data_IF_067085636705
#
_entry.id   IF_067085636705
#
_cell.length_a   1.000
_cell.length_b   1.000
_cell.length_c   1.000
_cell.angle_alpha   90.00
_cell.angle_beta   90.00
_cell.angle_gamma   90.00
#
_symmetry.space_group_name_H-M   'P 1'
#
loop_
_entity.id
_entity.type
_entity.pdbx_description
1 polymer ?
#
# COMPACT_ATOMS: atom_id res chain seq x y z
N UNK A 1 19.13 -9.32 20.00
CA UNK A 1 18.61 -10.03 19.42
C UNK A 1 18.65 -8.97 18.19
N UNK A 2 18.96 -9.57 16.55
CA UNK A 2 19.04 -9.16 15.18
C UNK A 2 17.06 -8.57 15.10
N UNK A 3 16.29 -9.55 15.86
CA UNK A 3 14.79 -9.35 15.84
C UNK A 3 14.35 -8.20 16.75
N UNK A 4 14.85 -7.49 17.34
CA UNK A 4 14.54 -6.63 18.70
C UNK A 4 14.59 -5.57 18.03
N UNK A 5 15.00 -5.22 16.67
CA UNK A 5 14.94 -3.43 16.31
C UNK A 5 13.24 -3.24 16.38
N UNK A 6 13.38 -1.96 16.83
CA UNK A 6 12.18 -0.78 16.58
C UNK A 6 11.97 -1.09 15.04
N UNK A 7 12.36 -1.64 14.15
CA UNK A 7 12.18 -1.19 12.99
C UNK A 7 11.69 -2.46 12.08
N UNK A 8 10.96 -3.22 12.54
CA UNK A 8 10.59 -4.61 12.18
C UNK A 8 9.14 -4.65 11.90
N UNK A 9 8.80 -5.60 10.95
CA UNK A 9 7.75 -5.74 10.27
C UNK A 9 7.50 -7.31 10.02
N UNK A 10 5.97 -8.22 10.58
CA UNK A 10 5.67 -9.01 9.95
C UNK A 10 5.67 -9.20 8.56
N UNK A 11 5.38 -10.25 7.65
CA UNK A 11 5.55 -10.80 6.33
C UNK A 11 4.17 -11.72 6.58
N UNK A 12 2.82 -11.44 5.75
CA UNK A 12 1.77 -12.21 5.70
C UNK A 12 1.51 -12.58 4.56
N UNK A 13 1.01 -13.82 4.25
CA UNK A 13 0.57 -13.74 3.05
C UNK A 13 -0.31 -14.69 2.92
N UNK A 14 -1.93 -13.90 2.74
CA UNK A 14 -3.29 -14.57 3.11
C UNK A 14 -3.41 -14.79 4.12
N UNK A 15 -2.77 -14.02 5.18
CA UNK A 15 -3.29 -14.27 6.72
C UNK A 15 -2.33 -15.19 7.35
N UNK A 16 -1.46 -15.54 6.90
CA UNK A 16 -0.50 -16.54 6.98
C UNK A 16 1.35 -16.04 7.32
N UNK A 17 1.24 -16.03 9.03
CA UNK A 17 2.69 -15.22 8.97
C UNK A 17 3.52 -16.64 8.10
N UNK A 18 4.85 -15.71 7.33
CA UNK A 18 5.76 -16.21 6.21
C UNK A 18 7.26 -15.95 6.83
N UNK A 19 7.39 -14.63 7.32
CA UNK A 19 8.71 -14.17 7.59
C UNK A 19 8.66 -12.90 8.79
N UNK A 20 9.70 -12.44 8.24
CA UNK A 20 9.78 -10.76 9.07
C UNK A 20 10.70 -10.17 7.87
N UNK A 21 10.75 -8.94 8.21
CA UNK A 21 11.51 -7.98 7.43
C UNK A 21 12.12 -6.43 8.54
N UNK A 22 13.41 -5.89 7.87
CA UNK A 22 13.63 -4.97 9.38
C UNK A 22 15.17 -4.48 8.82
N UNK A 23 15.23 -3.44 10.07
CA UNK A 23 16.47 -3.29 9.98
C UNK A 23 17.47 -3.73 11.28
N UNK A 24 18.70 -3.92 11.20
CA UNK A 24 19.82 -4.60 11.66
C UNK A 24 19.46 -3.27 12.82
N UNK A 25 19.71 -3.88 14.51
CA UNK A 25 19.85 -3.12 15.41
C UNK A 25 21.25 -2.22 15.20
N UNK A 26 21.28 -0.58 15.37
CA UNK A 26 22.49 -0.01 15.68
C UNK A 26 23.64 -0.09 16.57
N UNK A 27 23.03 -0.92 17.88
CA UNK A 27 24.11 -1.41 18.63
C UNK A 27 24.79 -2.69 18.24
N UNK A 28 23.94 -3.42 17.52
CA UNK A 28 24.77 -4.47 16.99
C UNK A 28 25.82 -3.98 15.81
N UNK A 29 25.40 -2.95 14.54
CA UNK A 29 26.19 -2.82 13.82
C UNK A 29 27.57 -2.20 14.01
N UNK A 30 27.18 -1.48 15.06
CA UNK A 30 28.68 -1.19 16.18
C UNK A 30 29.48 -1.43 16.14
N UNK A 31 28.71 -3.01 16.98
CA UNK A 31 29.92 -3.89 17.60
C UNK A 31 30.59 -4.69 16.79
N UNK A 32 30.27 -4.64 14.88
CA UNK A 32 30.64 -5.35 14.09
C UNK A 32 31.64 -4.23 13.41
N UNK A 33 31.60 -3.17 13.21
CA UNK A 33 32.29 -1.74 12.93
C UNK A 33 31.41 -1.51 11.15
N UNK A 34 29.98 -1.66 11.51
CA UNK A 34 29.31 -0.94 10.28
C UNK A 34 28.44 -0.03 10.63
N UNK A 35 29.09 1.12 9.93
CA UNK A 35 28.59 2.39 9.79
C UNK A 35 26.99 2.54 9.31
N UNK A 36 26.58 1.71 8.12
CA UNK A 36 25.76 1.81 7.43
C UNK A 36 24.84 0.96 8.03
N UNK A 37 23.50 1.80 7.43
CA UNK A 37 21.91 0.99 7.70
C UNK A 37 21.77 -0.42 7.33
N UNK A 38 21.65 -1.65 7.85
CA UNK A 38 21.57 -2.79 7.08
C UNK A 38 20.17 -3.54 7.04
N UNK A 39 19.51 -3.37 6.07
CA UNK A 39 18.40 -4.44 6.25
C UNK A 39 18.21 -5.30 5.93
N UNK A 40 17.11 -6.34 6.83
CA UNK A 40 17.50 -7.63 6.89
C UNK A 40 15.71 -8.26 6.74
N UNK A 41 15.93 -9.44 5.83
CA UNK A 41 14.64 -10.34 5.22
C UNK A 41 15.10 -11.61 6.03
N UNK A 42 13.84 -12.38 6.45
CA UNK A 42 13.87 -14.15 7.17
C UNK A 42 12.58 -14.10 6.83
N UNK A 43 12.75 -15.13 5.53
CA UNK A 43 11.26 -15.82 5.11
C UNK A 43 11.51 -17.68 5.27
N UNK A 44 10.43 -17.86 6.15
CA UNK A 44 10.31 -19.55 6.36
C UNK A 44 9.46 -20.24 5.04
N UNK A 45 10.43 -20.77 4.32
CA UNK A 45 9.91 -21.45 2.83
C UNK A 45 9.14 -22.63 2.88
N UNK A 46 9.35 -23.23 3.91
CA UNK A 46 8.29 -24.34 4.66
C UNK A 46 7.04 -23.96 4.58
N UNK A 47 6.64 -23.41 4.83
CA UNK A 47 5.42 -22.53 5.18
C UNK A 47 5.00 -21.69 4.20
N UNK A 48 6.07 -20.74 3.16
CA UNK A 48 5.65 -19.96 2.23
C UNK A 48 5.29 -20.99 0.79
N UNK A 49 5.92 -22.06 1.12
CA UNK A 49 5.74 -23.20 -0.42
C UNK A 49 4.76 -24.02 -0.18
N UNK A 50 4.68 -23.88 1.11
CA UNK A 50 2.88 -25.03 1.61
C UNK A 50 1.44 -24.17 1.47
N UNK A 51 1.73 -22.83 1.07
CA UNK A 51 0.48 -22.13 0.54
C UNK A 51 -0.13 -22.25 -0.13
N UNK A 52 -1.33 -22.82 -0.34
CA UNK A 52 -2.08 -22.56 -2.02
C UNK A 52 -1.48 -21.89 -2.29
N UNK A 53 -1.18 -22.48 -4.13
CA UNK A 53 -0.82 -22.09 -4.92
C UNK A 53 -2.10 -21.65 -6.40
N UNK A 54 -2.28 -20.17 -6.14
CA UNK A 54 -3.23 -19.86 -7.32
C UNK A 54 -2.80 -19.82 -8.28
N UNK A 55 -2.70 -20.33 -9.70
CA UNK A 55 -2.24 -20.06 -10.81
C UNK A 55 -2.89 -18.80 -11.15
N UNK A 56 -2.17 -17.94 -11.71
CA UNK A 56 -2.61 -16.52 -12.30
C UNK A 56 -3.22 -17.24 -13.28
N UNK A 57 -4.74 -16.51 -13.06
CA UNK A 57 -5.55 -16.86 -14.17
C UNK A 57 -5.07 -15.64 -15.72
N UNK A 58 -5.15 -16.30 -16.60
CA UNK A 58 -5.13 -15.05 -18.39
C UNK A 58 -6.14 -14.22 -17.92
N UNK A 59 -5.36 -13.05 -17.98
CA UNK A 59 -6.21 -11.93 -18.40
C UNK A 59 -6.07 -11.11 -19.28
N UNK A 60 -6.85 -11.29 -20.71
CA UNK A 60 -7.04 -10.54 -21.94
C UNK A 60 -6.17 -8.68 -21.48
N UNK A 61 -5.71 -8.62 -22.43
CA UNK A 61 -5.41 -7.25 -22.46
C UNK A 61 -6.31 -6.45 -22.72
N UNK A 62 -7.30 -5.32 -21.99
CA UNK A 62 -8.15 -4.43 -22.80
C UNK A 62 -7.73 -4.09 -23.81
N UNK A 63 -8.52 -3.56 -24.55
CA UNK A 63 -8.29 -2.54 -25.83
C UNK A 63 -8.63 -1.60 -25.31
N UNK A 64 -9.62 -1.37 -24.01
CA UNK A 64 -10.06 0.38 -24.58
C UNK A 64 -8.84 1.11 -22.91
N UNK A 65 -8.60 2.39 -23.47
CA UNK A 65 -7.39 3.24 -22.31
C UNK A 65 -7.93 3.25 -20.79
N UNK A 66 -6.97 3.09 -19.71
CA UNK A 66 -7.40 3.60 -18.86
C UNK A 66 -7.12 4.73 -18.36
N UNK A 67 -7.75 5.09 -17.23
CA UNK A 67 -7.70 6.54 -16.66
C UNK A 67 -6.67 6.56 -15.60
N UNK A 68 -5.89 7.23 -15.05
CA UNK A 68 -5.01 7.49 -14.22
C UNK A 68 -5.62 8.56 -13.18
N UNK A 69 -5.44 8.42 -12.21
CA UNK A 69 -5.54 9.37 -11.20
C UNK A 69 -5.20 9.65 -9.56
N UNK A 70 -4.19 10.51 -9.25
CA UNK A 70 -3.86 10.41 -8.03
C UNK A 70 -4.75 11.15 -6.91
N UNK A 71 -4.57 10.26 -6.22
CA UNK A 71 -5.26 11.23 -4.48
C UNK A 71 -4.23 10.64 -3.11
N UNK A 72 -4.19 11.64 -2.44
CA UNK A 72 -3.22 12.46 -1.30
C UNK A 72 -4.09 12.55 -0.05
N UNK A 73 -3.76 11.25 0.98
CA UNK A 73 -4.48 11.67 1.83
C UNK A 73 -3.67 11.71 3.44
N UNK A 74 -3.73 12.90 3.62
CA UNK A 74 -3.54 13.28 4.90
C UNK A 74 -3.98 12.42 6.04
N UNK A 75 -3.24 11.61 6.86
CA UNK A 75 -3.95 10.55 7.78
C UNK A 75 -2.50 10.46 9.21
N UNK A 76 -3.50 9.87 10.55
CA UNK A 76 -2.52 10.01 11.58
C UNK A 76 -0.95 9.19 10.99
N UNK A 77 0.09 9.47 11.88
CA UNK A 77 1.25 8.65 11.88
C UNK A 77 0.97 7.00 12.11
N UNK A 78 -0.12 6.68 13.03
CA UNK A 78 -0.38 5.41 13.30
C UNK A 78 -1.06 4.70 12.15
N UNK A 79 -2.03 4.81 11.35
CA UNK A 79 -2.91 4.37 10.78
C UNK A 79 -1.94 4.12 9.72
N UNK A 80 -2.13 2.94 9.80
CA UNK A 80 -1.52 1.66 8.63
C UNK A 80 -1.91 2.13 6.74
N UNK A 81 -0.83 2.08 5.50
CA UNK A 81 -1.46 2.10 5.05
C UNK A 81 -2.14 0.88 3.67
N UNK A 82 -2.11 0.42 4.11
CA UNK A 82 -2.62 -0.79 3.92
C UNK A 82 -4.59 -1.02 4.45
N UNK A 83 -4.82 -0.11 5.60
CA UNK A 83 -6.37 0.35 5.76
C UNK A 83 -6.59 0.94 4.70
N UNK A 84 -6.21 2.24 4.32
CA UNK A 84 -6.93 3.04 3.20
C UNK A 84 -6.83 2.58 1.88
N UNK A 85 -5.73 1.90 1.22
CA UNK A 85 -5.62 0.60 0.37
C UNK A 85 -6.61 0.18 0.08
N UNK A 86 -7.33 -0.81 1.22
CA UNK A 86 -8.74 -1.08 1.38
C UNK A 86 -9.67 -0.87 1.19
N UNK A 87 -10.09 0.53 1.67
CA UNK A 87 -11.19 0.98 1.47
C UNK A 87 -11.28 1.65 0.22
N UNK A 88 -9.40 1.78 -0.44
CA UNK A 88 -9.80 2.99 -2.03
C UNK A 88 -10.16 1.39 -2.63
N UNK A 89 -9.59 -0.02 -2.39
CA UNK A 89 -9.56 -1.06 -3.37
C UNK A 89 -11.53 -1.27 -3.89
N UNK A 90 -12.08 -0.93 -2.41
CA UNK A 90 -13.65 -1.59 -1.81
C UNK A 90 -14.06 -0.56 -2.71
N UNK A 91 -14.07 0.63 -2.52
CA UNK A 91 -15.02 1.53 -2.85
C UNK A 91 -14.97 1.68 -4.68
N UNK A 92 -13.68 1.33 -5.24
CA UNK A 92 -13.66 1.68 -7.04
C UNK A 92 -13.98 0.43 -7.35
N UNK A 93 -14.12 -0.74 -6.75
CA UNK A 93 -14.85 -1.76 -7.11
C UNK A 93 -13.97 -2.58 -8.59
N UNK A 94 -14.89 -3.14 -9.71
CA UNK A 94 -14.39 -3.75 -10.55
C UNK A 94 -14.23 -2.76 -11.58
N UNK A 95 -13.91 -1.43 -11.55
CA UNK A 95 -12.95 -0.59 -12.52
C UNK A 95 -11.72 -0.33 -12.18
N UNK A 96 -11.53 -0.85 -10.81
CA UNK A 96 -9.74 -0.76 -10.53
C UNK A 96 -8.96 -1.25 -11.03
N UNK A 97 -8.08 -1.68 -12.28
CA UNK A 97 -7.68 -1.92 -12.50
C UNK A 97 -6.17 -1.96 -11.80
N UNK A 98 -5.49 -0.96 -10.97
CA UNK A 98 -3.96 -0.86 -10.57
C UNK A 98 -4.60 -0.27 -9.30
N UNK A 99 -3.95 -0.45 -8.44
CA UNK A 99 -3.71 0.81 -7.17
C UNK A 99 -2.25 0.53 -6.61
N UNK A 100 -1.49 1.69 -6.69
CA UNK A 100 -0.23 2.24 -6.40
C UNK A 100 0.11 3.00 -4.80
N UNK A 101 0.60 2.74 -4.05
CA UNK A 101 1.22 3.79 -3.03
C UNK A 101 2.72 4.23 -3.43
N UNK A 102 2.69 5.31 -4.23
CA UNK A 102 3.49 6.04 -5.00
C UNK A 102 4.34 6.73 -3.78
N UNK A 103 4.02 7.61 -3.04
CA UNK A 103 4.73 8.13 -2.09
C UNK A 103 4.12 8.14 -0.43
N UNK A 104 5.31 8.61 0.39
CA UNK A 104 4.79 9.07 1.80
C UNK A 104 5.64 10.05 2.61
N UNK A 105 4.91 11.02 2.54
CA UNK A 105 5.50 12.50 2.61
C UNK A 105 5.15 12.53 4.06
N UNK A 106 6.13 13.00 5.15
CA UNK A 106 6.27 14.14 6.08
C UNK A 106 7.05 15.52 6.48
N UNK A 107 6.27 16.01 7.05
CA UNK A 107 6.68 17.05 7.73
C UNK A 107 6.18 18.22 7.23
N UNK A 108 6.56 20.06 7.12
CA UNK A 108 5.56 20.41 6.35
C UNK A 108 5.54 20.53 5.11
N UNK A 109 3.76 20.60 4.51
CA UNK A 109 3.09 21.40 5.42
C UNK A 109 2.04 20.23 6.50
N UNK A 110 2.55 19.21 6.14
CA UNK A 110 1.53 17.90 6.77
C UNK A 110 1.79 18.13 8.49
N UNK A 111 0.92 18.28 9.09
CA UNK A 111 0.91 18.77 10.70
C UNK A 111 1.84 17.38 11.67
N UNK A 112 2.46 17.41 12.35
CA UNK A 112 3.28 17.03 13.33
C UNK A 112 2.62 15.37 13.81
N UNK A 113 3.12 14.28 13.83
CA UNK A 113 2.05 13.37 13.83
C UNK A 113 1.28 12.56 13.02
N UNK A 114 1.20 13.16 11.42
CA UNK A 114 0.56 12.82 10.28
C UNK A 114 1.71 12.51 9.28
N UNK A 115 1.07 11.82 8.56
CA UNK A 115 1.65 11.92 7.15
C UNK A 115 0.93 11.78 5.68
N UNK A 116 1.40 11.50 4.83
CA UNK A 116 0.48 11.92 3.93
C UNK A 116 0.65 10.32 2.86
N UNK A 117 -0.05 10.07 2.15
CA UNK A 117 -0.05 8.82 1.51
C UNK A 117 -0.62 9.08 0.32
N UNK A 118 0.33 9.05 -0.53
CA UNK A 118 -0.11 9.22 -2.24
C UNK A 118 -0.38 8.26 -2.71
N UNK A 119 -1.90 7.71 -3.60
CA UNK A 119 -1.71 6.54 -4.33
C UNK A 119 -1.99 7.08 -5.69
N UNK A 120 -1.62 6.12 -7.03
CA UNK A 120 -1.96 6.53 -8.22
C UNK A 120 -3.31 5.21 -8.57
N UNK A 121 -4.24 5.83 -8.54
CA UNK A 121 -5.27 4.73 -8.85
C UNK A 121 -5.66 4.52 -10.50
N UNK A 122 -5.34 3.27 -11.13
CA UNK A 122 -5.98 3.10 -12.68
C UNK A 122 -7.38 2.46 -12.69
N UNK A 123 -8.03 3.45 -13.22
CA UNK A 123 -8.98 2.94 -13.47
C UNK A 123 -9.43 2.28 -14.81
N UNK A 124 -9.84 0.93 -15.39
CA UNK A 124 -9.99 0.47 -16.89
C UNK A 124 -11.61 -0.37 -16.59
N UNK A 125 -12.07 -0.16 -18.13
CA UNK A 125 -13.40 -1.37 -18.28
C UNK A 125 -12.95 -2.31 -19.34
N UNK A 126 -13.19 -3.13 -19.28
CA UNK A 126 -13.22 -4.95 -20.06
C UNK A 126 -13.49 -4.26 -21.51
N UNK A 127 -14.98 -3.70 -21.52
CA UNK A 127 -16.38 -3.52 -22.33
C UNK A 127 -15.45 -2.37 -22.64
N UNK A 128 -15.35 -1.49 -22.50
CA UNK A 128 -15.82 0.16 -23.15
C UNK A 128 -14.64 0.55 -22.66
N UNK A 129 -14.67 1.94 -23.51
CA UNK A 129 -13.57 3.27 -22.69
C UNK A 129 -14.89 4.00 -21.58
N UNK A 130 -14.10 3.85 -20.58
CA UNK A 130 -15.21 5.39 -19.06
C UNK A 130 -14.89 6.67 -19.58
N UNK A 131 -15.94 7.03 -19.17
CA UNK A 131 -16.68 8.19 -19.80
C UNK A 131 -15.83 9.18 -18.26
N UNK A 132 -15.30 10.50 -18.62
CA UNK A 132 -15.31 11.31 -17.55
C UNK A 132 -16.01 11.36 -16.23
N UNK A 133 -17.55 11.47 -16.31
CA UNK A 133 -18.17 11.55 -15.27
C UNK A 133 -18.32 10.13 -14.49
N UNK A 134 -18.01 8.58 -15.27
CA UNK A 134 -17.57 7.73 -14.71
C UNK A 134 -16.39 7.51 -13.63
N UNK A 135 -15.51 8.19 -13.76
CA UNK A 135 -14.46 8.06 -13.79
C UNK A 135 -14.30 8.97 -12.31
N UNK A 136 -15.05 10.94 -12.60
CA UNK A 136 -15.30 11.69 -11.03
C UNK A 136 -15.89 10.65 -10.19
N UNK A 137 -17.18 9.84 -10.49
CA UNK A 137 -17.86 9.26 -9.63
C UNK A 137 -17.28 8.65 -8.94
N UNK A 138 -16.30 7.41 -9.36
CA UNK A 138 -15.67 6.46 -8.75
C UNK A 138 -14.33 6.99 -7.73
N UNK A 139 -13.83 8.30 -8.50
CA UNK A 139 -12.86 9.30 -8.03
C UNK A 139 -13.73 9.71 -6.44
N UNK A 140 -14.89 10.16 -6.19
CA UNK A 140 -15.38 10.50 -5.11
C UNK A 140 -15.68 9.27 -4.04
N UNK A 141 -16.09 8.35 -4.63
CA UNK A 141 -16.69 7.25 -3.64
C UNK A 141 -15.57 6.63 -2.72
N UNK A 142 -14.36 7.09 -3.38
CA UNK A 142 -12.91 6.31 -2.91
C UNK A 142 -12.45 7.86 -1.97
N UNK A 143 -12.86 8.68 -2.52
CA UNK A 143 -12.57 10.14 -1.61
C UNK A 143 -13.51 9.68 -0.02
N UNK A 144 -15.14 9.19 -0.43
CA UNK A 144 -15.35 9.26 0.56
C UNK A 144 -15.32 7.88 1.76
N UNK A 145 -14.84 6.95 1.18
CA UNK A 145 -14.60 5.86 2.07
C UNK A 145 -13.62 5.81 2.34
N UNK A 146 -12.91 6.25 2.12
CA UNK A 146 -11.23 6.82 3.13
C UNK A 146 -12.10 7.86 4.26
N UNK A 147 -12.72 9.32 3.54
CA UNK A 147 -12.93 10.22 5.00
C UNK A 147 -14.05 9.48 5.55
N UNK A 148 -14.75 9.04 5.60
CA UNK A 148 -15.77 8.05 6.28
C UNK A 148 -15.32 7.26 7.65
N UNK A 149 -14.36 6.29 6.35
CA UNK A 149 -13.73 4.87 8.01
C UNK A 149 -12.81 4.98 8.58
N UNK A 150 -11.94 6.51 7.76
CA UNK A 150 -10.69 6.62 8.63
C UNK A 150 -10.53 8.57 8.99
N UNK A 151 -9.82 8.35 10.42
CA UNK A 151 -9.38 10.02 10.43
C UNK A 151 -8.27 10.32 9.20
N UNK A 152 -8.67 10.65 8.25
CA UNK A 152 -7.95 11.34 7.14
C UNK A 152 -8.61 12.03 6.13
N UNK A 153 -8.02 13.02 5.52
CA UNK A 153 -8.04 14.22 5.06
C UNK A 153 -7.72 14.08 3.58
N UNK A 154 -8.57 14.47 2.47
CA UNK A 154 -7.96 14.55 1.30
C UNK A 154 -6.75 15.88 0.87
N UNK A 155 -5.75 15.50 0.28
CA UNK A 155 -4.70 16.78 0.38
C UNK A 155 -5.05 17.02 -1.29
N UNK A 156 -5.31 18.26 -1.55
CA UNK A 156 -5.09 18.81 -2.87
C UNK A 156 -4.37 19.38 -3.02
#
# INVERSE_FOLDING_TARGET
CIRDSTRTAQIDVDGVPVGHVGEVDPGVLDAFGVDERVGWLEVDLEVLLGLPHGGRPYRPVSRYPSSDIDLAFEVDEATPAADVEAHLREAAGNLLAALTLFDVFRGAPVADGRRSLAFTLRFQSDDRTLTDGEVAEVRQRCIDAVQDALPATLRG
#
